data_IF_991857593585
#
_entry.id   IF_991857593585
#
_cell.length_a   1.000
_cell.length_b   1.000
_cell.length_c   1.000
_cell.angle_alpha   90.00
_cell.angle_beta   90.00
_cell.angle_gamma   90.00
#
_symmetry.space_group_name_H-M   'P 1'
#
loop_
_entity.id
_entity.type
_entity.pdbx_description
1 polymer ?
#
# COMPACT_ATOMS: atom_id res chain seq x y z
N UNK A 1 -1.82 7.73 10.19
CA UNK A 1 -0.30 7.99 9.38
C UNK A 1 -0.32 9.26 9.35
N UNK A 2 -0.96 9.96 8.34
CA UNK A 2 -0.69 10.95 7.87
C UNK A 2 -0.87 12.01 8.55
N UNK A 3 -2.16 11.91 9.60
CA UNK A 3 -2.00 13.28 10.90
C UNK A 3 -0.58 13.06 11.34
N UNK A 4 -0.02 12.06 11.78
CA UNK A 4 1.22 12.19 12.48
C UNK A 4 2.38 12.66 11.71
N UNK A 5 2.18 12.40 10.10
CA UNK A 5 2.80 13.17 9.02
C UNK A 5 3.21 14.68 8.83
N UNK A 6 1.78 15.02 9.12
CA UNK A 6 1.46 16.53 8.97
C UNK A 6 1.89 16.98 10.08
N UNK A 7 1.70 16.39 11.73
CA UNK A 7 1.83 17.69 12.69
C UNK A 7 3.02 17.41 13.31
N UNK A 8 3.77 15.77 12.87
CA UNK A 8 5.10 15.85 13.53
C UNK A 8 6.31 15.78 12.24
N UNK A 9 6.26 15.48 11.03
CA UNK A 9 6.93 15.46 10.55
C UNK A 9 6.57 16.72 9.78
N UNK A 10 5.74 17.90 9.55
CA UNK A 10 5.67 18.77 8.77
C UNK A 10 5.43 18.78 7.04
N UNK A 11 4.87 17.77 7.13
CA UNK A 11 4.48 17.22 5.88
C UNK A 11 3.16 18.26 5.07
N UNK A 12 2.84 18.71 4.56
CA UNK A 12 2.17 19.33 3.79
C UNK A 12 0.37 18.44 3.57
N UNK A 13 -0.31 19.15 3.07
CA UNK A 13 -1.85 18.42 2.78
C UNK A 13 -1.74 17.52 2.00
N UNK A 14 -1.37 18.30 0.98
CA UNK A 14 -1.00 17.89 -0.53
C UNK A 14 -0.38 16.84 -0.83
N UNK A 15 1.11 16.92 -0.34
CA UNK A 15 1.83 15.47 0.15
C UNK A 15 1.58 14.46 0.55
N UNK A 16 0.05 14.28 1.41
CA UNK A 16 -0.43 13.47 2.17
C UNK A 16 -1.69 12.57 1.41
N UNK A 17 -2.65 13.85 1.04
CA UNK A 17 -4.00 13.54 0.34
C UNK A 17 -4.06 14.17 -1.14
N UNK A 18 -3.27 14.57 -1.75
CA UNK A 18 -3.16 15.23 -3.01
C UNK A 18 -3.20 14.78 -4.28
N UNK A 19 -3.11 15.22 -5.77
CA UNK A 19 -3.11 14.46 -6.54
C UNK A 19 -1.50 13.01 -6.60
N UNK A 20 -1.86 12.43 -7.63
CA UNK A 20 -0.25 11.46 -7.33
C UNK A 20 1.01 12.66 -7.77
N UNK A 21 0.94 13.71 -8.98
CA UNK A 21 2.24 14.34 -8.83
C UNK A 21 2.56 15.16 -7.75
N UNK A 22 1.21 15.24 -7.08
CA UNK A 22 1.11 16.21 -5.77
C UNK A 22 2.18 15.59 -4.58
N UNK A 23 1.48 14.24 -4.31
CA UNK A 23 2.63 13.11 -3.78
C UNK A 23 3.96 12.80 -3.60
N UNK A 24 4.37 13.14 -5.12
CA UNK A 24 5.51 12.53 -5.65
C UNK A 24 6.44 14.32 -5.22
N UNK A 25 5.71 15.33 -5.04
CA UNK A 25 6.23 16.49 -4.87
C UNK A 25 7.55 16.43 -3.79
N UNK A 26 8.70 16.93 -3.87
CA UNK A 26 10.30 16.72 -2.89
C UNK A 26 9.70 17.75 -1.73
N UNK A 27 9.85 16.84 -0.30
CA UNK A 27 10.09 17.51 1.19
C UNK A 27 11.32 17.66 1.15
N UNK A 28 11.27 18.51 2.57
CA UNK A 28 12.34 18.74 3.33
C UNK A 28 13.46 17.95 3.39
N UNK A 29 12.70 16.16 3.85
CA UNK A 29 13.48 14.82 4.25
C UNK A 29 14.22 14.62 2.92
N UNK A 30 16.08 13.97 3.27
CA UNK A 30 16.63 13.31 2.57
C UNK A 30 16.92 12.15 2.21
N UNK A 31 17.15 11.42 0.80
CA UNK A 31 17.12 9.91 1.39
C UNK A 31 18.32 9.51 2.23
N UNK A 32 19.13 10.38 1.73
CA UNK A 32 20.64 10.09 2.14
C UNK A 32 20.67 9.86 3.62
N UNK A 33 19.35 10.22 4.58
CA UNK A 33 19.29 10.42 5.80
C UNK A 33 18.86 9.03 6.15
N UNK A 34 18.38 8.13 5.42
CA UNK A 34 17.91 6.74 5.54
C UNK A 34 18.85 5.95 5.22
N UNK A 35 18.46 4.39 6.00
CA UNK A 35 19.33 3.36 5.98
C UNK A 35 19.56 3.11 4.61
N UNK A 36 21.05 2.71 4.07
CA UNK A 36 21.25 2.24 2.60
C UNK A 36 20.69 1.38 2.30
N UNK A 37 20.01 -0.02 2.77
CA UNK A 37 18.96 -0.81 2.57
C UNK A 37 17.52 -0.33 2.06
N UNK A 38 16.80 0.61 3.19
CA UNK A 38 16.08 1.10 2.65
C UNK A 38 15.66 2.16 1.40
N UNK A 39 17.16 2.54 0.79
CA UNK A 39 17.25 3.76 -0.17
C UNK A 39 17.08 2.35 -1.00
N UNK A 40 17.74 1.54 -0.81
CA UNK A 40 17.31 0.74 -2.32
C UNK A 40 16.69 -0.42 -2.26
N UNK A 41 15.48 -0.54 -1.50
CA UNK A 41 14.73 -1.34 -1.56
C UNK A 41 13.53 -0.19 -2.10
N UNK A 42 13.44 0.79 -1.79
CA UNK A 42 12.80 1.34 -2.28
C UNK A 42 13.19 2.15 -3.72
N UNK A 43 14.40 2.12 -3.95
CA UNK A 43 14.92 2.38 -5.22
C UNK A 43 14.56 1.53 -6.48
N UNK A 44 15.56 1.25 -6.84
CA UNK A 44 15.49 0.38 -8.03
C UNK A 44 15.87 -1.12 -8.01
N UNK A 45 15.67 -1.24 -6.74
CA UNK A 45 16.94 -3.12 -6.39
C UNK A 45 17.63 -3.73 -7.44
N UNK A 46 18.65 -3.20 -7.69
CA UNK A 46 19.50 -3.46 -8.65
C UNK A 46 21.02 -4.20 -7.90
N UNK A 47 21.26 -5.23 -8.54
CA UNK A 47 22.20 -5.67 -7.72
C UNK A 47 23.58 -6.46 -9.04
N UNK A 48 24.67 -5.72 -9.01
CA UNK A 48 26.04 -6.08 -9.80
C UNK A 48 26.25 -7.84 -8.42
N UNK A 49 26.61 -8.70 -9.59
CA UNK A 49 26.93 -9.88 -9.33
C UNK A 49 28.94 -9.64 -9.87
N UNK A 50 29.57 -9.87 -8.76
CA UNK A 50 31.09 -10.43 -8.74
C UNK A 50 31.25 -11.19 -10.74
N UNK A 51 31.57 -10.46 -11.49
CA UNK A 51 31.70 -10.75 -12.90
C UNK A 51 30.67 -9.67 -14.09
N UNK A 52 30.29 -8.56 -13.59
CA UNK A 52 29.69 -7.16 -14.20
C UNK A 52 28.61 -7.12 -14.77
N UNK A 53 27.49 -8.76 -14.27
CA UNK A 53 26.38 -8.37 -14.69
C UNK A 53 25.23 -8.01 -13.53
N UNK A 54 24.49 -6.99 -14.18
CA UNK A 54 23.51 -6.40 -13.32
C UNK A 54 21.89 -7.04 -13.16
N UNK A 55 21.19 -7.37 -12.08
CA UNK A 55 19.77 -7.81 -11.96
C UNK A 55 19.22 -7.02 -11.39
N UNK A 56 17.93 -7.13 -11.57
CA UNK A 56 16.91 -6.28 -11.01
C UNK A 56 16.05 -7.69 -10.01
N UNK A 57 16.07 -7.36 -8.95
CA UNK A 57 15.67 -7.91 -7.69
C UNK A 57 14.36 -7.77 -7.63
N UNK A 58 13.31 -9.22 -7.92
CA UNK A 58 12.14 -9.00 -8.41
C UNK A 58 11.42 -9.71 -6.89
N UNK A 59 12.04 -9.78 -5.55
CA UNK A 59 11.31 -10.35 -4.58
C UNK A 59 10.67 -9.77 -3.68
N UNK A 60 9.43 -10.22 -2.99
CA UNK A 60 8.35 -9.31 -2.40
C UNK A 60 8.43 -9.35 -1.10
N UNK A 61 9.31 -10.39 -0.56
CA UNK A 61 9.24 -10.99 0.82
C UNK A 61 10.75 -9.94 1.35
N UNK A 62 10.51 -9.70 2.57
CA UNK A 62 11.67 -9.10 3.35
C UNK A 62 12.80 -10.02 3.35
N UNK A 63 12.76 -11.57 3.68
CA UNK A 63 13.72 -12.26 4.07
C UNK A 63 14.98 -12.15 2.62
N UNK A 64 14.14 -12.24 1.30
CA UNK A 64 14.99 -12.30 0.24
C UNK A 64 15.27 -11.13 -0.14
N UNK A 65 14.66 -10.44 0.05
CA UNK A 65 15.35 -8.92 0.02
C UNK A 65 16.39 -8.35 0.67
N UNK A 66 16.04 -8.92 2.13
CA UNK A 66 17.66 -8.39 3.09
C UNK A 66 18.82 -9.59 2.83
N UNK A 67 18.46 -10.91 2.47
CA UNK A 67 19.53 -11.68 2.09
C UNK A 67 20.29 -11.09 0.62
N UNK A 68 19.68 -11.04 -0.21
CA UNK A 68 19.85 -10.30 -1.37
C UNK A 68 20.84 -8.78 -1.22
N UNK A 69 20.61 -7.97 -0.47
CA UNK A 69 21.23 -6.72 -0.05
C UNK A 69 22.67 -7.22 0.38
N UNK A 70 22.39 -8.04 1.65
CA UNK A 70 23.50 -8.20 2.36
C UNK A 70 24.42 -9.58 1.92
N UNK A 71 24.10 -9.85 0.77
CA UNK A 71 25.15 -11.38 0.11
C UNK A 71 26.64 -10.15 0.00
N UNK A 72 27.95 -10.76 0.12
CA UNK A 72 29.12 -10.17 0.23
C UNK A 72 29.18 -10.70 -1.65
N UNK A 73 28.72 -10.87 -2.46
CA UNK A 73 29.35 -11.47 -3.47
C UNK A 73 28.36 -10.56 -4.38
N UNK A 74 26.93 -9.37 -4.20
CA UNK A 74 26.53 -8.58 -4.48
C UNK A 74 26.72 -7.37 -4.07
N UNK A 75 26.82 -6.44 -5.26
CA UNK A 75 27.45 -5.10 -5.37
C UNK A 75 25.84 -4.31 -5.09
N UNK A 76 24.96 -3.52 -4.33
CA UNK A 76 23.54 -2.93 -4.41
C UNK A 76 23.62 -1.34 -5.56
N UNK A 77 22.67 -1.51 -6.10
CA UNK A 77 22.71 -0.62 -7.35
C UNK A 77 21.78 0.21 -6.89
N UNK A 78 21.23 1.53 -7.66
CA UNK A 78 20.32 2.59 -8.02
C UNK A 78 19.37 2.48 -6.17
N UNK A 79 20.28 2.78 -5.47
CA UNK A 79 19.56 3.62 -4.01
C UNK A 79 19.14 4.76 -4.85
N UNK A 80 18.05 5.24 -4.20
CA UNK A 80 17.15 6.47 -4.44
C UNK A 80 18.13 7.92 -3.42
N UNK A 81 18.25 9.15 -3.62
CA UNK A 81 19.13 9.70 -3.33
C UNK A 81 18.19 11.15 -3.63
N UNK A 82 18.67 12.29 -2.84
CA UNK A 82 17.95 13.41 -2.78
C UNK A 82 16.90 13.79 -1.82
N UNK A 83 15.98 14.44 -2.22
CA UNK A 83 14.34 14.61 -1.76
C UNK A 83 13.10 13.60 -1.80
N UNK A 84 13.24 13.19 -0.23
CA UNK A 84 11.80 11.93 -0.25
C UNK A 84 10.64 12.61 -0.55
N UNK A 85 9.70 12.41 -1.33
CA UNK A 85 8.30 12.76 -1.82
C UNK A 85 7.48 12.23 -0.24
N UNK A 86 6.13 12.69 -0.06
CA UNK A 86 5.38 12.44 0.60
C UNK A 86 4.94 11.32 0.63
N UNK A 87 5.25 10.81 -0.37
CA UNK A 87 4.92 8.92 -0.88
C UNK A 87 5.67 8.10 -0.02
N UNK A 88 7.00 8.40 -0.60
CA UNK A 88 8.07 7.68 0.05
C UNK A 88 8.06 8.03 1.70
N UNK A 89 8.30 9.02 2.14
CA UNK A 89 7.78 8.81 3.92
C UNK A 89 6.70 7.96 4.24
N UNK A 90 5.44 8.56 3.57
CA UNK A 90 4.49 7.69 4.15
C UNK A 90 4.30 5.71 3.32
N UNK A 91 4.90 5.32 2.74
CA UNK A 91 5.22 3.77 2.59
C UNK A 91 6.55 3.45 3.37
N UNK A 92 7.59 4.34 3.84
CA UNK A 92 8.83 3.70 4.73
C UNK A 92 7.59 3.84 6.32
N UNK A 93 7.10 5.13 6.64
CA UNK A 93 6.56 4.50 8.19
C UNK A 93 5.48 3.53 8.17
N UNK A 94 4.34 3.85 7.01
CA UNK A 94 3.48 2.52 6.66
C UNK A 94 3.40 0.99 6.66
N UNK A 95 4.55 1.35 6.19
CA UNK A 95 4.69 -0.37 5.37
C UNK A 95 6.59 -1.08 6.12
N UNK A 96 6.99 -0.86 5.93
CA UNK A 96 7.99 -0.82 6.01
C UNK A 96 8.78 -0.83 7.44
N UNK A 97 8.31 0.07 8.22
CA UNK A 97 8.64 0.28 9.79
C UNK A 97 7.55 -0.23 10.43
N UNK A 98 5.87 0.16 10.47
CA UNK A 98 4.98 0.23 10.87
C UNK A 98 4.69 -1.30 10.92
N UNK A 99 4.21 -1.83 9.69
CA UNK A 99 3.72 -2.73 9.03
C UNK A 99 4.46 -4.39 9.63
N UNK A 100 5.76 -3.63 9.42
CA UNK A 100 6.68 -5.16 9.29
C UNK A 100 7.43 -5.37 10.79
N UNK A 101 6.67 -4.36 11.74
CA UNK A 101 7.37 -4.13 12.81
C UNK A 101 6.01 -5.40 13.80
N UNK A 102 4.77 -4.59 13.45
CA UNK A 102 3.99 -4.73 14.05
C UNK A 102 2.85 -5.57 13.20
N UNK A 103 3.01 -6.24 12.68
CA UNK A 103 2.19 -7.12 11.56
C UNK A 103 0.84 -5.88 11.34
N UNK A 104 -0.82 -6.88 11.71
CA UNK A 104 -1.80 -6.44 10.96
C UNK A 104 -2.42 -5.06 11.71
N UNK A 105 -0.75 -3.82 12.40
CA UNK A 105 -1.65 -2.80 13.10
C UNK A 105 -2.45 -1.91 12.71
N UNK A 106 -2.80 -1.88 11.48
CA UNK A 106 -3.66 -0.86 10.73
C UNK A 106 -4.92 -1.45 10.90
N UNK A 107 -5.23 -2.54 9.90
CA UNK A 107 -6.42 -3.14 10.55
C UNK A 107 -7.14 -3.42 11.88
N UNK A 108 -6.54 -3.96 12.74
CA UNK A 108 -6.80 -4.02 14.01
C UNK A 108 -7.14 -2.82 14.54
N UNK A 109 -6.32 -1.91 14.37
CA UNK A 109 -6.36 -0.44 14.87
C UNK A 109 -7.90 0.36 13.93
N UNK A 110 -7.97 0.07 12.99
CA UNK A 110 -9.52 0.36 12.02
C UNK A 110 -10.56 -0.39 13.02
N UNK A 111 -10.59 -1.86 13.31
CA UNK A 111 -11.74 -2.46 13.83
C UNK A 111 -11.71 -1.78 15.39
N UNK A 112 -10.55 -1.74 16.11
CA UNK A 112 -10.97 -1.11 17.51
C UNK A 112 -11.43 -0.10 17.60
N UNK A 113 -10.96 1.09 16.14
CA UNK A 113 -12.20 2.19 16.26
C UNK A 113 -13.60 1.99 15.97
N UNK A 114 -13.88 1.29 14.71
CA UNK A 114 -15.28 1.02 14.53
C UNK A 114 -15.78 0.29 15.80
N UNK A 115 -15.41 -0.47 16.43
CA UNK A 115 -15.87 -0.90 18.17
C UNK A 115 -16.07 0.16 18.94
N UNK A 116 -15.11 1.16 19.24
CA UNK A 116 -14.93 1.86 19.73
C UNK A 116 -15.64 3.27 19.67
N UNK A 117 -16.51 3.48 18.25
CA UNK A 117 -17.10 4.68 17.96
C UNK A 117 -18.38 4.06 17.91
N UNK A 118 -19.13 2.78 18.09
CA UNK A 118 -20.03 1.93 17.49
C UNK A 118 -20.89 2.81 16.74
N UNK A 119 -20.46 2.88 15.62
CA UNK A 119 -21.37 3.56 14.26
C UNK A 119 -21.73 2.36 13.64
N UNK A 120 -23.51 2.45 13.53
CA UNK A 120 -23.81 1.90 12.36
C UNK A 120 -23.29 1.61 11.83
N UNK A 121 -23.09 2.07 10.49
CA UNK A 121 -22.41 2.15 9.14
C UNK A 121 -20.91 2.11 9.26
N UNK A 122 -19.91 1.50 9.15
CA UNK A 122 -18.60 2.07 8.97
C UNK A 122 -18.15 1.74 7.78
N UNK A 123 -17.45 2.72 6.63
CA UNK A 123 -17.00 2.34 5.36
C UNK A 123 -15.47 2.56 5.69
N UNK A 124 -14.89 1.25 5.11
CA UNK A 124 -13.55 1.40 5.17
C UNK A 124 -12.78 1.52 3.13
N UNK A 125 -12.35 2.17 2.96
CA UNK A 125 -11.98 2.43 1.41
C UNK A 125 -10.80 2.02 1.33
N UNK A 126 -9.41 2.15 1.95
CA UNK A 126 -8.08 2.35 1.72
C UNK A 126 -7.32 0.95 2.53
N UNK A 127 -8.20 -0.39 1.59
CA UNK A 127 -7.82 -1.61 2.06
C UNK A 127 -6.59 -2.03 0.72
N UNK A 128 -5.93 -2.58 1.14
CA UNK A 128 -4.31 -2.78 0.49
C UNK A 128 -3.60 -4.04 0.73
N UNK A 129 -3.85 -4.90 1.46
CA UNK A 129 -2.97 -6.15 1.91
C UNK A 129 -4.16 -7.04 1.86
N UNK A 130 -3.98 -8.66 1.66
CA UNK A 130 -4.56 -9.61 2.31
C UNK A 130 -5.33 -9.49 3.44
N UNK A 131 -4.35 -9.57 4.46
CA UNK A 131 -4.97 -9.61 6.19
C UNK A 131 -5.55 -8.73 6.61
N UNK A 132 -5.65 -7.26 5.83
CA UNK A 132 -6.91 -6.11 5.98
C UNK A 132 -8.23 -6.40 5.63
N UNK A 133 -8.41 -7.19 4.49
CA UNK A 133 -9.26 -8.03 3.87
C UNK A 133 -9.69 -9.10 4.74
N UNK A 134 -9.09 -9.97 5.21
CA UNK A 134 -9.23 -11.21 6.23
C UNK A 134 -9.43 -10.58 7.48
N UNK A 135 -8.62 -9.25 7.96
CA UNK A 135 -9.37 -8.84 9.53
C UNK A 135 -10.61 -8.75 9.48
N UNK A 136 -11.03 -7.94 8.39
CA UNK A 136 -12.62 -7.26 8.10
C UNK A 136 -13.61 -8.41 8.20
N UNK A 137 -13.47 -9.18 7.17
CA UNK A 137 -13.82 -10.45 7.12
C UNK A 137 -14.37 -11.25 8.41
N UNK A 138 -13.73 -11.60 9.18
CA UNK A 138 -14.11 -11.75 10.42
C UNK A 138 -14.66 -10.99 11.72
N UNK A 139 -14.86 -9.82 11.09
CA UNK A 139 -16.17 -9.38 11.70
C UNK A 139 -17.53 -9.73 11.21
N UNK A 140 -18.69 -9.81 11.91
CA UNK A 140 -19.73 -9.88 11.80
C UNK A 140 -20.87 -8.87 11.11
N UNK A 141 -21.05 -9.34 9.94
CA UNK A 141 -22.10 -8.21 9.28
C UNK A 141 -20.74 -7.69 8.26
N UNK A 142 -19.74 -7.68 8.00
CA UNK A 142 -18.73 -7.01 7.52
C UNK A 142 -18.78 -7.54 5.78
N UNK A 143 -18.79 -6.51 4.61
CA UNK A 143 -18.52 -7.17 3.31
C UNK A 143 -17.27 -6.19 2.63
N UNK A 144 -17.04 -6.94 1.98
CA UNK A 144 -16.41 -6.30 0.73
C UNK A 144 -16.81 -6.19 -0.40
N UNK A 145 -16.17 -4.73 -1.41
CA UNK A 145 -16.94 -4.48 -2.70
C UNK A 145 -15.35 -4.48 -3.39
N UNK A 146 -15.09 -5.11 -4.47
CA UNK A 146 -13.65 -4.68 -5.29
C UNK A 146 -14.25 -4.17 -6.45
N UNK A 147 -13.47 -2.87 -6.36
CA UNK A 147 -13.47 -2.08 -7.94
C UNK A 147 -12.10 -2.58 -8.93
N UNK A 148 -12.36 -3.13 -9.94
CA UNK A 148 -11.23 -3.36 -10.77
C UNK A 148 -10.40 -2.89 -11.77
N UNK A 149 -11.26 -1.28 -11.70
CA UNK A 149 -10.57 -0.40 -12.78
C UNK A 149 -9.14 -0.01 -12.33
N UNK A 150 -8.26 -0.19 -13.28
CA UNK A 150 -6.88 0.29 -12.77
C UNK A 150 -6.01 1.05 -13.96
N UNK A 151 -6.75 2.66 -14.27
CA UNK A 151 -5.97 3.55 -15.05
C UNK A 151 -4.67 3.90 -15.39
N UNK A 152 -3.76 3.30 -14.77
CA UNK A 152 -2.47 3.63 -14.19
C UNK A 152 -1.50 1.92 -14.62
N UNK A 153 -2.03 1.36 -14.84
CA UNK A 153 -1.23 -1.01 -14.71
C UNK A 153 -0.80 -0.53 -14.05
N UNK A 154 0.14 -2.04 -13.67
CA UNK A 154 0.60 -2.60 -12.71
C UNK A 154 2.05 -2.01 -12.85
N UNK A 155 2.78 -0.85 -12.61
CA UNK A 155 3.73 -0.30 -12.53
C UNK A 155 4.60 -0.05 -11.45
N UNK A 156 4.18 0.11 -10.23
CA UNK A 156 4.49 0.22 -9.12
C UNK A 156 4.36 -0.71 -8.57
N UNK A 157 5.50 -1.58 -7.99
CA UNK A 157 6.48 -2.80 -7.29
C UNK A 157 6.00 -2.76 -5.42
N UNK A 158 5.44 -1.81 -5.41
CA UNK A 158 5.53 -1.43 -4.06
C UNK A 158 4.20 -2.29 -3.66
N UNK A 159 4.76 -3.33 -2.31
CA UNK A 159 3.21 -4.23 -2.02
C UNK A 159 2.35 -3.41 -1.58
N UNK A 160 1.91 -2.01 -1.21
CA UNK A 160 0.73 -1.83 -0.79
C UNK A 160 0.00 -1.35 -2.29
N UNK A 161 0.68 -1.41 -3.49
CA UNK A 161 -0.21 -1.12 -4.62
C UNK A 161 -0.57 -2.81 -5.61
N UNK A 162 0.38 -3.87 -4.90
CA UNK A 162 0.30 -4.99 -6.07
C UNK A 162 -0.76 -5.86 -5.22
N UNK A 163 -0.20 -6.08 -3.66
CA UNK A 163 -0.77 -7.68 -2.81
C UNK A 163 -1.63 -8.23 -3.25
N UNK A 164 -3.25 -7.22 -3.64
CA UNK A 164 -4.29 -7.93 -3.94
C UNK A 164 -4.42 -8.44 -5.25
N UNK A 165 -3.62 -8.24 -6.07
CA UNK A 165 -3.67 -8.61 -7.65
C UNK A 165 -4.00 -10.12 -7.66
N UNK A 166 -3.48 -10.87 -6.91
CA UNK A 166 -3.69 -12.85 -6.87
C UNK A 166 -4.33 -12.85 -6.03
N UNK A 167 -5.01 -12.22 -4.64
CA UNK A 167 -5.70 -12.86 -3.94
C UNK A 167 -6.69 -13.41 -4.11
N UNK A 168 -7.39 -14.66 -3.45
CA UNK A 168 -9.15 -14.89 -4.04
C UNK A 168 -9.82 -14.70 -3.37
N UNK A 169 -10.91 -13.91 -4.32
CA UNK A 169 -12.25 -13.27 -3.36
C UNK A 169 -12.75 -14.55 -3.73
N UNK A 170 -13.08 -15.74 -3.63
CA UNK A 170 -14.17 -16.72 -3.25
C UNK A 170 -14.43 -16.17 -2.21
N UNK A 171 -14.75 -15.53 -1.85
CA UNK A 171 -15.71 -15.36 -0.47
C UNK A 171 -17.30 -14.76 -0.69
N UNK A 172 -18.21 -15.24 0.32
CA UNK A 172 -19.80 -15.24 -0.52
C UNK A 172 -20.00 -14.01 0.13
N UNK A 173 -19.45 -13.11 1.17
CA UNK A 173 -19.38 -11.47 1.53
C UNK A 173 -18.26 -10.91 0.63
N UNK A 174 -17.54 -11.11 -0.53
CA UNK A 174 -17.15 -10.52 -1.62
C UNK A 174 -17.38 -10.06 -2.66
N UNK A 175 -18.00 -9.00 -3.38
CA UNK A 175 -18.53 -8.44 -4.31
C UNK A 175 -17.08 -7.79 -5.23
N UNK A 176 -17.37 -8.52 -6.28
CA UNK A 176 -16.44 -8.01 -7.44
C UNK A 176 -17.46 -7.35 -8.56
N UNK A 177 -17.09 -6.35 -8.69
CA UNK A 177 -17.41 -5.23 -9.77
C UNK A 177 -15.99 -4.82 -10.78
N UNK A 178 -16.81 -5.21 -12.27
CA UNK A 178 -15.87 -4.39 -13.42
C UNK A 178 -16.49 -2.99 -13.59
N UNK A 179 -15.75 -2.30 -13.34
CA UNK A 179 -15.54 -0.70 -13.72
C UNK A 179 -14.46 -0.38 -14.33
N UNK A 180 -13.80 -1.78 -15.23
CA UNK A 180 -13.46 -0.80 -16.73
C UNK A 180 -13.25 0.34 -17.67
N UNK A 181 -14.83 -0.03 -17.85
CA UNK A 181 -15.64 0.56 -19.13
C UNK A 181 -16.76 1.24 -18.27
N UNK A 182 -16.43 1.53 -17.44
CA UNK A 182 -17.95 2.71 -16.48
C UNK A 182 -17.14 4.02 -16.33
N UNK A 183 -18.56 4.97 -16.77
CA UNK A 183 -18.35 5.93 -16.02
C UNK A 183 -18.56 6.39 -14.76
N UNK A 184 -18.86 7.21 -14.01
CA UNK A 184 -18.84 7.16 -12.36
C UNK A 184 -20.34 6.88 -12.41
N UNK A 185 -20.71 7.72 -12.98
CA UNK A 185 -22.50 7.48 -12.83
C UNK A 185 -22.93 5.49 -13.39
N UNK A 186 -22.26 5.37 -13.63
CA UNK A 186 -22.41 3.71 -14.39
C UNK A 186 -22.08 2.77 -13.34
N UNK A 187 -20.92 3.12 -12.64
CA UNK A 187 -20.57 2.43 -11.62
C UNK A 187 -21.49 2.54 -10.73
N UNK A 188 -21.92 4.07 -10.18
CA UNK A 188 -22.76 4.31 -8.91
C UNK A 188 -24.38 3.63 -8.88
N UNK A 189 -24.91 3.20 -10.40
CA UNK A 189 -25.85 2.74 -10.83
C UNK A 189 -25.78 0.49 -9.97
N UNK A 190 -24.49 0.44 -11.01
CA UNK A 190 -24.34 -0.75 -10.78
C UNK A 190 -24.08 -1.44 -9.08
N UNK A 191 -23.43 -0.51 -8.07
CA UNK A 191 -23.34 -1.02 -7.32
C UNK A 191 -24.60 -0.89 -5.87
N UNK A 192 -25.83 -0.18 -6.74
CA UNK A 192 -26.85 -0.69 -5.95
C UNK A 192 -27.20 -1.59 -6.04
N UNK A 193 -27.72 -2.74 -6.90
CA UNK A 193 -28.08 -3.63 -6.46
C UNK A 193 -27.26 -4.62 -5.52
N UNK A 194 -25.47 -4.47 -5.20
CA UNK A 194 -24.42 -4.98 -4.42
C UNK A 194 -25.34 -4.64 -3.25
N UNK A 195 -25.13 -3.31 -2.84
CA UNK A 195 -25.21 -2.93 -1.64
C UNK A 195 -27.10 -2.82 -1.20
N UNK A 196 -28.31 -3.34 -1.81
CA UNK A 196 -29.24 -4.01 -2.08
C UNK A 196 -29.33 -5.15 -1.25
N UNK A 197 -28.23 -5.98 -1.92
CA UNK A 197 -28.13 -7.74 -1.55
C UNK A 197 -27.20 -7.57 -0.03
N UNK A 198 -26.50 -6.59 0.58
CA UNK A 198 -25.95 -6.40 1.58
C UNK A 198 -27.03 -5.67 2.65
N UNK A 199 -27.62 -5.04 2.47
CA UNK A 199 -28.50 -3.91 3.77
C UNK A 199 -30.12 -4.76 4.09
N UNK A 200 -30.53 -5.85 2.70
CA UNK A 200 -31.46 -6.58 2.51
C UNK A 200 -31.40 -7.97 3.14
#
# INVERSE_FOLDING_TARGET
IKTFCMNTLGLSYEACYGSDEEKNQPTQYQWEDASAYLRWKLGSREIEYTGGSVLKCEYQDEANLTAAYFNPSHQPLGHKSGSMSGRDIMQIFGTDLIRYTFGNVWAAATIRLIKRTGKPLNLITDNRFPNEIETVLKEDYSYIVRLTRSPHGHKDMHPSEASLDDYDWNHERCFILDNAKMTIDEQNEALVPILKKIFL
#
